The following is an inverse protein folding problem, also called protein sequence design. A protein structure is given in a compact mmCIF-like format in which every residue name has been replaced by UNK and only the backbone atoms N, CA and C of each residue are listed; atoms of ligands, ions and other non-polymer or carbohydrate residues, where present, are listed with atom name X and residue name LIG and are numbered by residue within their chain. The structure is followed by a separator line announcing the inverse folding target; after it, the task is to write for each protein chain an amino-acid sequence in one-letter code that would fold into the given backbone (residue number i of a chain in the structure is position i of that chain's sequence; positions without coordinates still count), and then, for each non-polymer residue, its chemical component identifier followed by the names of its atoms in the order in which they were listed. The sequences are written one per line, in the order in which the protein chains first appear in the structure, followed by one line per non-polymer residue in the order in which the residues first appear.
data_IF_539120206131
#
_entry.id   IF_539120206131
#
_cell.length_a   1.000
_cell.length_b   1.000
_cell.length_c   1.000
_cell.angle_alpha   90.00
_cell.angle_beta   90.00
_cell.angle_gamma   90.00
#
_symmetry.space_group_name_H-M   'P 1'
#
loop_
_entity.id
_entity.type
_entity.pdbx_description
1 polymer ?
#
# COMPACT_ATOMS: atom_id res chain seq x y z
N UNK A 1 3.23 7.98 -8.31
CA UNK A 1 3.78 7.08 -6.85
C UNK A 1 3.21 7.98 -5.72
N UNK A 2 2.57 6.78 -5.12
CA UNK A 2 1.99 7.05 -3.76
C UNK A 2 3.15 6.71 -2.66
N UNK A 3 3.85 8.34 -2.31
CA UNK A 3 4.52 8.46 -1.45
C UNK A 3 4.06 8.09 -0.06
N UNK A 4 2.69 8.15 0.55
CA UNK A 4 2.38 7.72 2.00
C UNK A 4 3.06 6.33 1.71
N UNK A 5 2.29 5.64 0.96
CA UNK A 5 2.47 3.71 1.18
C UNK A 5 3.79 3.84 1.36
N UNK A 6 5.10 4.09 0.64
CA UNK A 6 6.44 4.32 0.65
C UNK A 6 6.96 4.54 1.60
N UNK A 7 6.35 5.36 2.51
CA UNK A 7 7.32 6.13 3.67
C UNK A 7 6.27 5.18 4.77
N UNK A 8 5.23 4.51 4.93
CA UNK A 8 4.82 3.78 5.55
C UNK A 8 5.62 2.44 5.78
N UNK A 9 5.60 2.09 4.60
CA UNK A 9 7.06 0.50 4.31
C UNK A 9 8.36 0.88 4.88
N UNK A 10 8.99 2.08 4.74
CA UNK A 10 10.13 2.34 5.49
C UNK A 10 10.17 2.67 6.56
N UNK A 11 9.29 3.25 7.80
CA UNK A 11 9.00 3.73 8.81
C UNK A 11 9.47 2.39 9.20
N UNK A 12 8.04 1.52 8.95
CA UNK A 12 7.83 -0.07 9.25
C UNK A 12 8.97 -0.94 9.27
N UNK A 13 10.12 -0.38 8.62
CA UNK A 13 10.78 -1.16 8.43
C UNK A 13 11.12 -2.19 7.22
N UNK A 14 10.23 -2.54 6.62
CA UNK A 14 9.89 -3.55 5.70
C UNK A 14 10.57 -3.36 4.48
N UNK A 15 11.16 -3.75 3.46
CA UNK A 15 11.52 -4.49 2.21
C UNK A 15 10.16 -4.86 1.51
N UNK A 16 9.67 -3.75 -0.05
CA UNK A 16 8.57 -4.71 -0.81
C UNK A 16 8.66 -5.92 -0.63
N UNK A 17 9.14 -7.31 -0.79
CA UNK A 17 9.26 -8.52 -0.50
C UNK A 17 8.80 -8.96 0.77
N UNK A 18 8.64 -8.26 2.24
CA UNK A 18 8.50 -8.40 3.07
C UNK A 18 6.84 -8.13 2.86
N UNK A 19 6.47 -6.77 2.67
CA UNK A 19 5.07 -6.63 2.82
C UNK A 19 4.51 -7.24 2.06
N UNK A 20 4.98 -7.49 0.85
CA UNK A 20 4.03 -8.72 -0.03
C UNK A 20 4.32 -10.05 0.61
N UNK A 21 4.92 -10.46 1.22
CA UNK A 21 4.91 -11.36 2.35
C UNK A 21 3.84 -11.40 3.39
N UNK A 22 4.03 -10.51 3.88
CA UNK A 22 3.26 -10.80 5.06
C UNK A 22 1.49 -10.12 4.77
N UNK A 23 1.07 -9.91 3.59
CA UNK A 23 -0.40 -9.53 3.39
C UNK A 23 -0.49 -10.36 1.98
N UNK A 24 0.47 -11.42 2.00
CA UNK A 24 -0.49 -12.43 0.99
C UNK A 24 -0.32 -11.94 -0.75
N UNK A 25 1.03 -11.07 -0.81
CA UNK A 25 0.74 -10.02 -2.69
C UNK A 25 2.07 -10.61 -3.17
N UNK A 26 2.54 -10.15 -4.57
CA UNK A 26 3.54 -10.56 -5.43
C UNK A 26 4.53 -9.12 -4.93
N UNK A 27 5.53 -8.75 -4.83
CA UNK A 27 6.46 -7.82 -4.74
C UNK A 27 6.04 -6.87 -5.87
N UNK A 28 6.05 -7.41 -6.94
CA UNK A 28 5.68 -6.74 -8.20
C UNK A 28 4.74 -5.75 -8.05
N UNK A 29 3.61 -6.47 -7.31
CA UNK A 29 2.30 -6.06 -7.24
C UNK A 29 2.12 -4.68 -6.44
N UNK A 30 2.91 -5.36 -5.07
CA UNK A 30 3.50 -4.08 -4.50
C UNK A 30 3.83 -2.53 -4.87
N UNK A 31 4.77 -3.00 -5.83
CA UNK A 31 6.10 -2.42 -6.31
C UNK A 31 4.87 -0.96 -7.39
N UNK A 32 3.92 -2.05 -7.99
CA UNK A 32 2.82 -1.56 -8.96
C UNK A 32 1.82 -0.41 -8.02
N UNK A 33 1.71 -0.88 -6.93
CA UNK A 33 0.73 0.21 -6.20
C UNK A 33 1.73 1.35 -5.22
N UNK A 34 2.91 1.19 -5.38
CA UNK A 34 3.75 2.28 -4.53
C UNK A 34 3.88 3.49 -5.95
N UNK A 35 4.13 2.69 -7.02
CA UNK A 35 4.40 3.79 -8.00
C UNK A 35 3.25 4.44 -8.92
N UNK A 36 2.19 3.75 -8.27
CA UNK A 36 0.09 4.20 -9.11
C UNK A 36 -0.03 3.76 -10.10
N UNK A 37 0.80 2.94 -10.62
CA UNK A 37 0.46 2.08 -11.93
C UNK A 37 -0.93 1.12 -12.06
N UNK A 38 -1.54 1.07 -10.81
CA UNK A 38 -2.37 0.14 -10.77
C UNK A 38 -3.19 0.73 -9.59
N UNK A 39 -4.59 0.98 -9.61
CA UNK A 39 -5.85 1.00 -8.48
C UNK A 39 -5.69 -0.29 -7.62
N UNK A 40 -5.64 -0.14 -6.17
CA UNK A 40 -6.14 -1.61 -5.45
C UNK A 40 -7.19 -1.47 -5.12
N UNK A 41 -7.93 -3.35 -4.95
CA UNK A 41 -9.02 -3.36 -4.96
C UNK A 41 -9.11 -2.93 -3.33
N UNK A 42 -10.66 -2.89 -2.49
CA UNK A 42 -10.76 -2.63 -1.16
C UNK A 42 -10.27 -3.94 -0.27
N UNK A 43 -10.08 -5.25 -0.42
CA UNK A 43 -9.37 -6.41 0.00
C UNK A 43 -8.02 -6.09 0.08
N UNK A 44 -7.29 -5.40 -1.01
CA UNK A 44 -5.78 -5.49 -1.18
C UNK A 44 -5.83 -3.61 -0.30
N UNK A 45 -6.38 -2.72 0.05
CA UNK A 45 -6.68 -1.52 0.73
C UNK A 45 -6.67 -1.81 2.36
N UNK A 46 -7.49 -3.17 2.50
CA UNK A 46 -7.71 -3.44 3.68
C UNK A 46 -6.57 -4.50 4.46
N UNK A 47 -5.79 -4.90 3.97
CA UNK A 47 -4.17 -5.70 4.04
C UNK A 47 -3.65 -4.42 4.45
N UNK A 48 -3.11 -4.01 3.57
CA UNK A 48 -2.21 -2.74 4.38
C UNK A 48 -2.83 -2.20 5.22
N UNK A 49 -4.39 -1.60 5.32
CA UNK A 49 -4.64 -1.00 6.74
C UNK A 49 -4.41 -1.95 7.97
N UNK A 50 -4.30 -3.12 7.84
CA UNK A 50 -3.93 -4.42 8.55
C UNK A 50 -2.88 -4.28 8.82
N UNK A 51 -1.48 -4.25 8.24
CA UNK A 51 -0.32 -4.07 8.33
C UNK A 51 -0.09 -3.23 8.79
N UNK A 52 -0.32 -1.98 8.53
CA UNK A 52 0.46 -0.09 9.33
C UNK A 52 -0.37 0.23 9.82
N UNK A 53 -1.63 -0.20 10.63
CA UNK A 53 -2.59 0.15 11.98
C UNK A 53 -3.25 1.58 10.93
N UNK A 54 -3.01 2.12 10.18
CA UNK A 54 -3.70 3.52 9.53
C UNK A 54 -5.04 2.97 8.55
N UNK A 55 -5.92 4.02 8.42
CA UNK A 55 -7.04 4.09 7.51
C UNK A 55 -6.66 4.23 6.41
N UNK A 56 -7.79 3.50 5.32
CA UNK A 56 -7.21 3.29 3.62
C UNK A 56 -7.05 4.57 3.22
N UNK A 57 -8.04 5.56 3.51
CA UNK A 57 -8.06 7.26 3.24
C UNK A 57 -6.70 7.80 3.26
N UNK A 58 -5.54 6.88 4.28
CA UNK A 58 -4.85 7.96 4.58
C UNK A 58 -3.47 7.15 3.65
N UNK A 59 -3.83 5.86 3.45
CA UNK A 59 -2.38 5.16 2.92
C UNK A 59 -2.95 5.17 1.12
N UNK A 60 -4.34 5.79 0.68
CA UNK A 60 -4.40 5.50 -0.61
C UNK A 60 -4.95 6.98 -0.70
N UNK A 61 -4.91 8.00 -0.52
CA UNK A 61 -5.55 9.27 -0.96
C UNK A 61 -5.63 10.00 -2.20
N UNK A 62 -5.22 9.09 -3.03
CA UNK A 62 -5.20 9.72 -4.90
C UNK A 62 -7.17 8.50 -5.00
N UNK A 63 -7.31 7.60 -4.54
CA UNK A 63 -8.08 6.74 -4.64
C UNK A 63 -9.42 7.30 -3.96
N UNK A 64 -9.39 8.33 -3.07
CA UNK A 64 -10.66 8.48 -2.82
C UNK A 64 -10.62 10.26 -2.86
N UNK A 65 -9.30 10.90 -3.39
CA UNK A 65 -9.80 12.50 -3.69
C UNK A 65 -9.96 11.88 -5.27
N UNK A 66 -11.01 12.09 -5.70
CA UNK A 66 -11.55 12.16 -7.10
C UNK A 66 -12.76 13.54 -6.66
N UNK A 67 -11.47 15.05 -7.21
CA UNK A 67 -12.74 16.23 -7.62
C UNK A 67 -12.96 15.96 -8.99
#
# INVERSE_FOLDING_TARGET
MRKVLMTKRIDAGYTRKEVASNIGLSEIFVRKLEEGGRNPSIKTMLKFQDLYGEPIENLFPDVFRKR
#
